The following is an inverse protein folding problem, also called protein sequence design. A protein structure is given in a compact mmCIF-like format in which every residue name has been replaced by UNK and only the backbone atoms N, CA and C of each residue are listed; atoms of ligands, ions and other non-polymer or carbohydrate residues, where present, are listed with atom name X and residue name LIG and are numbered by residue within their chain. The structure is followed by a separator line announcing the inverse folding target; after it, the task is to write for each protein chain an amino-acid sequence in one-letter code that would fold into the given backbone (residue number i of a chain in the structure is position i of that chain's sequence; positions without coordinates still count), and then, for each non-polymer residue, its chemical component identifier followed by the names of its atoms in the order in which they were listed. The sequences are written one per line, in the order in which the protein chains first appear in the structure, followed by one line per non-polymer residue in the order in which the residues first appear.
data_IF_007000048071
#
_entry.id   IF_007000048071
#
_cell.length_a   1.000
_cell.length_b   1.000
_cell.length_c   1.000
_cell.angle_alpha   90.00
_cell.angle_beta   90.00
_cell.angle_gamma   90.00
#
_symmetry.space_group_name_H-M   'P 1'
#
loop_
_entity.id
_entity.type
_entity.pdbx_description
1 polymer ?
#
# COMPACT_ATOMS: atom_id res chain seq x y z
N UNK A 1 -18.52 -5.61 0.66
CA UNK A 1 -17.66 -5.07 0.73
C UNK A 1 -17.46 -4.55 2.44
N UNK A 2 -16.50 -5.04 2.78
CA UNK A 2 -16.35 -4.37 4.14
C UNK A 2 -15.55 -3.08 5.04
N UNK A 3 -16.26 -2.00 5.43
CA UNK A 3 -14.93 -0.83 5.30
C UNK A 3 -13.98 -0.71 6.33
N UNK A 4 -14.61 -1.66 7.26
CA UNK A 4 -13.26 -2.06 8.25
C UNK A 4 -12.00 -2.54 7.45
N UNK A 5 -12.32 -3.63 6.25
CA UNK A 5 -10.86 -4.21 5.56
C UNK A 5 -10.48 -2.86 5.26
N UNK A 6 -10.89 -2.41 4.54
CA UNK A 6 -10.25 -1.09 3.94
C UNK A 6 -9.25 -0.15 4.73
N UNK A 7 -10.18 0.23 5.58
CA UNK A 7 -9.24 1.03 6.89
C UNK A 7 -8.00 0.55 7.32
N UNK A 8 -8.25 -0.77 7.74
CA UNK A 8 -6.92 -1.92 8.36
C UNK A 8 -6.14 -1.55 7.35
N UNK A 9 -6.58 -2.12 5.32
CA UNK A 9 -5.42 -2.12 5.03
C UNK A 9 -4.42 -0.75 4.35
N UNK A 10 -5.12 0.56 4.50
CA UNK A 10 -4.58 2.07 4.92
C UNK A 10 -3.66 1.76 5.51
N UNK A 11 -3.85 1.38 6.74
CA UNK A 11 -3.07 1.56 8.14
C UNK A 11 -1.92 0.22 7.94
N UNK A 12 -2.08 -0.81 7.65
CA UNK A 12 -1.16 -1.49 7.20
C UNK A 12 0.31 -1.13 5.83
N UNK A 13 -0.68 -0.28 5.00
CA UNK A 13 0.11 0.12 4.08
C UNK A 13 0.96 1.27 4.59
N UNK A 14 0.63 1.78 5.49
CA UNK A 14 1.52 3.67 5.06
C UNK A 14 2.46 2.75 6.65
N UNK A 15 2.26 1.81 7.52
CA UNK A 15 3.50 1.41 8.48
C UNK A 15 4.35 0.80 7.42
N UNK A 16 4.01 0.10 6.48
CA UNK A 16 4.89 -1.16 5.91
C UNK A 16 5.50 -0.26 4.91
N UNK A 17 5.37 0.43 3.88
CA UNK A 17 5.81 1.72 2.91
C UNK A 17 6.77 2.85 4.36
N UNK A 18 6.40 2.87 5.14
CA UNK A 18 6.96 4.14 6.45
C UNK A 18 8.50 3.39 6.83
N UNK A 19 8.62 2.16 6.99
CA UNK A 19 9.81 1.18 7.01
C UNK A 19 10.57 1.57 6.33
N UNK A 20 10.45 1.43 4.60
CA UNK A 20 11.62 1.94 3.91
C UNK A 20 12.24 3.09 4.02
N UNK A 21 11.37 4.45 4.21
CA UNK A 21 11.94 5.38 4.73
C UNK A 21 13.20 5.58 5.56
N UNK A 22 13.01 4.51 6.24
CA UNK A 22 13.54 4.88 7.77
C UNK A 22 15.37 4.14 7.07
N UNK A 23 15.15 3.61 6.15
CA UNK A 23 16.48 3.12 5.52
C UNK A 23 17.53 4.22 5.46
N UNK A 24 17.09 5.47 5.44
CA UNK A 24 18.06 6.90 5.31
C UNK A 24 18.71 7.08 3.80
N UNK A 25 19.49 8.06 3.63
CA UNK A 25 19.79 8.28 2.08
C UNK A 25 18.62 8.75 1.24
N UNK A 26 18.55 8.99 0.21
CA UNK A 26 17.80 9.70 -1.01
C UNK A 26 17.30 8.94 -1.65
N UNK A 27 17.37 7.32 -1.82
CA UNK A 27 16.59 6.37 -2.15
C UNK A 27 15.87 5.97 -1.27
N UNK A 28 16.01 5.82 0.06
CA UNK A 28 14.88 5.28 0.97
C UNK A 28 13.51 6.46 0.26
N UNK A 29 13.68 7.35 0.26
CA UNK A 29 12.45 8.07 -0.12
C UNK A 29 11.62 7.38 -1.13
N UNK A 30 12.28 7.06 -2.92
CA UNK A 30 11.59 6.59 -3.59
C UNK A 30 11.34 5.14 -3.57
N UNK A 31 12.32 4.20 -2.71
CA UNK A 31 11.64 2.77 -2.31
C UNK A 31 10.39 3.37 -1.30
N UNK A 32 10.25 4.20 -0.62
CA UNK A 32 8.65 4.23 0.24
C UNK A 32 7.98 4.21 -1.21
N UNK A 33 8.14 5.17 -1.88
CA UNK A 33 6.97 5.95 -2.59
C UNK A 33 7.19 4.75 -3.69
N UNK A 34 7.57 3.90 -4.15
CA UNK A 34 7.75 2.63 -4.83
C UNK A 34 6.62 1.37 -4.40
N UNK A 35 6.76 1.56 -2.56
CA UNK A 35 6.07 0.61 -1.98
C UNK A 35 4.46 1.22 -1.76
N UNK A 36 4.27 2.10 -1.59
CA UNK A 36 2.66 3.07 -2.18
C UNK A 36 2.25 2.79 -3.07
N UNK A 37 2.97 2.92 -4.07
CA UNK A 37 2.54 2.63 -5.86
C UNK A 37 2.14 1.16 -5.74
N UNK A 38 3.28 0.32 -5.77
CA UNK A 38 2.52 -0.83 -5.82
C UNK A 38 1.02 -1.59 -5.14
N UNK A 39 1.46 -1.18 -3.79
CA UNK A 39 0.35 -1.53 -2.61
C UNK A 39 -0.86 -1.06 -3.39
N UNK A 40 -1.13 -0.22 -3.83
CA UNK A 40 -1.88 1.12 -4.11
C UNK A 40 -2.68 0.38 -5.68
N UNK A 41 -1.73 -0.45 -6.49
CA UNK A 41 -2.14 -1.22 -7.86
C UNK A 41 -2.88 -2.31 -7.48
N UNK A 42 -1.79 -3.34 -6.51
CA UNK A 42 -2.27 -4.91 -6.14
C UNK A 42 -3.92 -4.62 -5.18
N UNK A 43 -4.02 -3.78 -4.70
CA UNK A 43 -5.22 -3.09 -4.09
C UNK A 43 -6.65 -3.33 -5.00
N UNK A 44 -5.82 -2.17 -5.37
CA UNK A 44 -7.44 -2.06 -6.89
C UNK A 44 -7.27 -3.00 -7.87
N UNK A 45 -6.52 -3.81 -8.25
CA UNK A 45 -6.99 -5.17 -8.65
C UNK A 45 -7.76 -5.69 -7.85
N UNK A 46 -6.86 -5.94 -6.70
CA UNK A 46 -7.94 -7.25 -5.88
C UNK A 46 -9.49 -6.81 -5.82
N UNK A 47 -9.40 -4.93 -5.48
CA UNK A 47 -10.91 -5.01 -5.95
C UNK A 47 -11.66 -4.63 -6.89
N UNK A 48 -10.85 -4.59 -8.08
CA UNK A 48 -11.48 -5.37 -9.35
C UNK A 48 -11.81 -6.04 -9.46
N UNK A 49 -11.21 -7.29 -9.53
CA UNK A 49 -11.45 -8.74 -9.30
C UNK A 49 -12.85 -8.95 -8.54
N UNK A 50 -12.51 -8.33 -7.20
CA UNK A 50 -14.34 -8.67 -6.62
C UNK A 50 -15.23 -8.00 -6.93
N UNK A 51 -15.20 -7.35 -8.33
CA UNK A 51 -16.11 -6.23 -8.19
C UNK A 51 -16.91 -7.94 -9.53
N UNK A 52 -16.45 -8.34 -9.98
CA UNK A 52 -16.15 -9.12 -11.19
C UNK A 52 -16.96 -10.48 -10.69
N UNK A 53 -17.42 -10.55 -9.44
CA UNK A 53 -18.18 -11.56 -8.66
C UNK A 53 -19.29 -11.47 -8.53
#
# INVERSE_FOLDING_TARGET
MNPGAQRFWIQYRDANCQFYATAGGTLAMVAANDCVLRQTAERAQELENLRGW
#
